data_IF_569910800863
#
_entry.id   IF_569910800863
#
_cell.length_a   1.000
_cell.length_b   1.000
_cell.length_c   1.000
_cell.angle_alpha   90.00
_cell.angle_beta   90.00
_cell.angle_gamma   90.00
#
_symmetry.space_group_name_H-M   'P 1'
#
loop_
_entity.id
_entity.type
_entity.pdbx_description
1 polymer ?
#
# COMPACT_ATOMS: atom_id res chain seq x y z
N UNK A 1 12.72 -9.60 -11.14
CA UNK A 1 12.22 -9.52 -9.63
C UNK A 1 11.12 -8.82 -9.21
N UNK A 2 10.59 -7.63 -9.92
CA UNK A 2 9.09 -7.24 -9.22
C UNK A 2 7.98 -8.74 -9.57
N UNK A 3 8.07 -9.18 -10.75
CA UNK A 3 7.43 -10.08 -11.13
C UNK A 3 7.36 -11.02 -9.82
N UNK A 4 8.25 -11.41 -9.23
CA UNK A 4 8.06 -13.07 -8.51
C UNK A 4 7.59 -11.89 -7.06
N UNK A 5 8.07 -11.14 -6.97
CA UNK A 5 6.99 -10.25 -5.34
C UNK A 5 5.76 -10.15 -5.94
N UNK A 6 5.26 -9.62 -7.32
CA UNK A 6 3.89 -9.89 -7.78
C UNK A 6 3.36 -11.65 -7.48
N UNK A 7 3.84 -12.02 -7.53
CA UNK A 7 3.62 -13.57 -7.65
C UNK A 7 3.04 -14.13 -6.87
N UNK A 8 4.24 -14.18 -5.59
CA UNK A 8 4.20 -14.00 -4.32
C UNK A 8 2.82 -13.28 -3.55
N UNK A 9 2.93 -11.70 -3.92
CA UNK A 9 1.66 -11.08 -3.57
C UNK A 9 0.44 -11.75 -3.69
N UNK A 10 -0.15 -12.60 -5.27
CA UNK A 10 -0.77 -13.28 -5.16
C UNK A 10 -1.31 -14.66 -4.26
N UNK A 11 -0.59 -15.29 -4.00
CA UNK A 11 -0.32 -16.60 -3.89
C UNK A 11 -0.25 -16.29 -1.92
N UNK A 12 0.56 -15.66 -1.95
CA UNK A 12 0.75 -15.71 0.27
C UNK A 12 -0.87 -15.06 0.42
N UNK A 13 -1.43 -13.70 -0.22
CA UNK A 13 -2.37 -13.11 0.57
C UNK A 13 -3.63 -13.62 -0.12
N UNK A 14 -3.38 -14.52 -1.24
CA UNK A 14 -4.77 -15.09 -1.58
C UNK A 14 -5.43 -13.66 -2.44
N UNK A 15 -5.02 -13.39 -3.17
CA UNK A 15 -5.56 -11.85 -3.75
C UNK A 15 -5.69 -12.00 -5.63
N UNK A 16 -6.82 -11.44 -6.11
CA UNK A 16 -7.46 -11.56 -7.32
C UNK A 16 -5.73 -11.15 -8.17
N UNK A 17 -5.97 -11.32 -9.29
CA UNK A 17 -5.04 -11.21 -10.50
C UNK A 17 -4.97 -9.87 -10.91
N UNK A 18 -6.24 -9.38 -10.98
CA UNK A 18 -6.56 -7.91 -11.62
C UNK A 18 -5.92 -6.96 -10.57
N UNK A 19 -6.22 -7.04 -9.40
CA UNK A 19 -6.03 -5.93 -7.87
C UNK A 19 -4.43 -4.76 -8.40
N UNK A 20 -3.77 -5.66 -9.36
CA UNK A 20 -2.12 -5.03 -9.44
C UNK A 20 -2.60 -3.94 -10.99
N UNK A 21 -3.44 -4.09 -11.47
CA UNK A 21 -3.96 -3.59 -12.41
C UNK A 21 -4.60 -1.78 -11.93
N UNK A 22 -5.41 -2.16 -10.75
CA UNK A 22 -6.38 -1.23 -10.11
C UNK A 22 -5.54 0.61 -10.01
N UNK A 23 -5.95 1.41 -10.40
CA UNK A 23 -4.99 2.53 -10.33
C UNK A 23 -5.01 3.42 -8.66
N UNK A 24 -6.15 2.47 -7.56
CA UNK A 24 -5.38 2.22 -6.21
C UNK A 24 -4.09 1.70 -5.71
N UNK A 25 -4.04 0.41 -6.44
CA UNK A 25 -2.84 -0.35 -6.03
C UNK A 25 -1.17 0.39 -7.16
N UNK A 26 -1.65 1.23 -8.43
CA UNK A 26 -0.50 1.81 -8.64
C UNK A 26 -0.28 3.03 -8.02
N UNK A 27 -0.98 3.81 -7.52
CA UNK A 27 -0.81 5.18 -6.84
C UNK A 27 -0.14 4.56 -6.10
N UNK A 28 -0.43 3.48 -4.91
CA UNK A 28 0.39 3.23 -3.90
C UNK A 28 1.62 2.48 -3.73
N UNK A 29 1.72 1.82 -5.41
CA UNK A 29 2.92 1.36 -5.35
C UNK A 29 3.58 2.92 -5.35
N UNK A 30 3.74 4.05 -6.31
CA UNK A 30 4.42 4.80 -6.82
C UNK A 30 4.87 5.50 -5.50
N UNK A 31 3.69 6.03 -4.65
CA UNK A 31 4.18 6.59 -3.41
C UNK A 31 5.10 6.06 -2.43
N UNK A 32 5.28 4.97 -2.50
CA UNK A 32 6.19 3.99 -1.55
C UNK A 32 7.51 3.95 -2.46
N UNK A 33 7.56 3.53 -3.61
CA UNK A 33 8.87 4.16 -4.58
C UNK A 33 9.30 5.51 -4.58
N UNK A 34 8.38 6.77 -4.17
CA UNK A 34 8.72 7.76 -4.06
C UNK A 34 9.58 8.09 -2.62
N UNK A 35 8.46 7.27 -1.56
CA UNK A 35 9.23 7.17 0.04
C UNK A 35 10.34 7.10 -0.28
N UNK A 36 10.83 5.58 -0.52
CA UNK A 36 12.25 5.11 -1.08
C UNK A 36 13.01 5.85 -1.44
N UNK A 37 12.56 6.38 -2.30
CA UNK A 37 13.71 7.49 -3.04
C UNK A 37 14.56 8.68 -2.87
N UNK A 38 13.37 9.01 -2.18
CA UNK A 38 13.17 10.49 -0.75
C UNK A 38 13.83 10.46 -0.08
N UNK A 39 14.00 9.04 0.52
CA UNK A 39 14.41 8.84 1.77
C UNK A 39 15.88 8.67 2.08
N UNK A 40 16.74 9.25 1.98
CA UNK A 40 18.58 8.68 2.12
C UNK A 40 19.17 7.63 3.13
N UNK A 41 18.30 7.05 4.16
CA UNK A 41 18.32 5.99 4.83
C UNK A 41 18.17 4.75 4.49
N UNK A 42 19.14 3.98 4.63
CA UNK A 42 19.19 2.38 4.41
C UNK A 42 18.56 1.56 5.47
N UNK A 43 17.65 1.67 5.87
CA UNK A 43 17.21 1.08 7.24
C UNK A 43 16.06 1.48 7.45
N UNK A 44 14.91 1.94 6.38
CA UNK A 44 13.54 2.16 6.36
C UNK A 44 13.00 0.55 6.87
N UNK A 45 12.14 -0.02 8.17
CA UNK A 45 11.89 -0.27 8.65
C UNK A 45 9.82 -0.65 7.80
N UNK A 46 9.58 -1.48 7.14
CA UNK A 46 8.58 -1.56 6.35
C UNK A 46 7.32 -1.50 7.27
N UNK A 47 7.97 -1.93 8.59
CA UNK A 47 6.88 -2.06 9.77
C UNK A 47 6.64 -0.37 9.94
N UNK A 48 7.20 0.11 10.03
CA UNK A 48 7.10 1.30 10.50
C UNK A 48 6.22 2.40 9.48
N UNK A 49 6.11 2.12 7.95
CA UNK A 49 6.10 3.04 6.82
C UNK A 49 4.28 2.43 6.74
N UNK A 50 3.62 0.76 6.92
CA UNK A 50 2.66 0.86 6.37
C UNK A 50 1.71 1.10 7.77
N UNK A 51 -0.34 1.64 7.65
CA UNK A 51 -0.43 1.60 8.69
C UNK A 51 -0.95 0.27 9.01
N UNK A 52 -1.47 0.09 10.28
CA UNK A 52 -2.37 -1.15 10.65
C UNK A 52 -3.70 -0.95 10.22
N UNK A 53 -4.00 -1.76 9.77
CA UNK A 53 -5.57 -2.24 9.09
C UNK A 53 -6.68 -1.36 9.47
N UNK A 54 -6.55 -1.38 11.50
CA UNK A 54 -7.24 -0.64 12.01
C UNK A 54 -7.07 0.95 12.02
N UNK A 55 -5.77 1.39 11.88
CA UNK A 55 -5.83 2.83 11.60
C UNK A 55 -6.78 2.74 9.93
N UNK A 56 -6.26 2.10 8.73
CA UNK A 56 -6.96 2.28 8.05
C UNK A 56 -8.64 2.53 7.37
N UNK A 57 -9.19 1.25 8.20
CA UNK A 57 -10.66 1.94 9.02
C UNK A 57 -11.11 2.78 9.41
N UNK A 58 -10.48 3.56 10.35
CA UNK A 58 -10.76 4.19 11.17
C UNK A 58 -10.69 5.86 10.37
N UNK A 59 -9.54 5.67 9.52
CA UNK A 59 -9.05 6.36 8.18
C UNK A 59 -10.28 7.17 7.28
N UNK A 60 -10.95 5.77 6.86
CA UNK A 60 -11.86 5.30 5.79
C UNK A 60 -13.16 6.09 6.64
N UNK A 61 -13.32 6.14 7.95
CA UNK A 61 -14.97 6.47 8.29
C UNK A 61 -14.43 8.02 8.33
N UNK A 62 -13.35 8.19 8.79
CA UNK A 62 -13.52 9.96 9.24
C UNK A 62 -13.64 10.91 7.75
N UNK A 63 -12.40 9.97 6.72
CA UNK A 63 -13.04 10.57 5.10
C UNK A 63 -14.44 10.48 4.89
N UNK A 64 -15.03 9.45 5.28
CA UNK A 64 -16.30 9.82 4.74
C UNK A 64 -17.21 10.42 5.43
N UNK A 65 -17.14 10.83 6.87
CA UNK A 65 -17.40 11.74 7.40
C UNK A 65 -17.52 13.37 7.24
N UNK A 66 -16.32 13.37 6.80
CA UNK A 66 -15.58 14.97 6.31
C UNK A 66 -16.10 15.26 4.59
N UNK A 67 -16.03 14.17 4.07
CA UNK A 67 -17.13 14.35 2.84
C UNK A 67 -18.17 14.46 2.66
N UNK A 68 -19.28 13.51 3.80
CA UNK A 68 -20.59 13.34 3.46
C UNK A 68 -21.57 13.75 4.48
N UNK A 69 -20.70 14.19 5.85
CA UNK A 69 -21.80 14.69 6.60
C UNK A 69 -21.64 16.17 6.97
#
# INVERSE_FOLDING_TARGET
>A
MLQKLVQSFYALDVRAFDVVKDDGFKNLAKTLFGVGRDTSTSSIEIADLLPHPTTISRNITRLYEEVFV
#
